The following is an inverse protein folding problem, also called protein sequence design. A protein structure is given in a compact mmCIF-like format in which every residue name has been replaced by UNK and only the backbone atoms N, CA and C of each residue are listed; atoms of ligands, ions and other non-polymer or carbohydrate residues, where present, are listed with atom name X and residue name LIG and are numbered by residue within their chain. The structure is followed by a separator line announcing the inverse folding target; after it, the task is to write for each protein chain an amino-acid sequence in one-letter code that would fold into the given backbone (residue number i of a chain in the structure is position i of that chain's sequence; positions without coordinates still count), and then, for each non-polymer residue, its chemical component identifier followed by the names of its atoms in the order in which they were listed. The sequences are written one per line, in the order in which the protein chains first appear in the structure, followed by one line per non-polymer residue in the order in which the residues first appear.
data_IF_541859292269
#
_entry.id   IF_541859292269
#
_cell.length_a   1.000
_cell.length_b   1.000
_cell.length_c   1.000
_cell.angle_alpha   90.00
_cell.angle_beta   90.00
_cell.angle_gamma   90.00
#
_symmetry.space_group_name_H-M   'P 1'
#
loop_
_entity.id
_entity.type
_entity.pdbx_description
1 polymer ?
#
# COMPACT_ATOMS: atom_id res chain seq x y z
N UNK A 1 3.84 -20.26 55.29
CA UNK A 1 3.36 -21.36 55.19
C UNK A 1 3.61 -21.86 53.38
N UNK A 2 4.31 -23.33 53.18
CA UNK A 2 4.25 -23.64 52.51
C UNK A 2 3.22 -23.99 51.62
N UNK A 3 2.34 -24.18 50.53
CA UNK A 3 1.46 -24.98 49.81
C UNK A 3 1.74 -24.77 48.12
N UNK A 4 2.13 -25.98 47.59
CA UNK A 4 2.49 -26.48 46.46
C UNK A 4 1.63 -26.43 45.59
N UNK A 5 1.23 -26.33 44.54
CA UNK A 5 0.90 -27.20 43.27
C UNK A 5 1.69 -27.50 41.75
N UNK A 6 1.69 -28.48 42.04
CA UNK A 6 1.94 -29.46 40.37
C UNK A 6 0.88 -29.89 39.76
N UNK A 7 1.20 -29.76 38.56
CA UNK A 7 0.58 -30.70 37.37
C UNK A 7 0.57 -31.82 37.49
N UNK A 8 -0.75 -32.04 36.51
CA UNK A 8 -0.84 -33.32 35.61
C UNK A 8 -2.13 -32.99 34.69
N UNK A 9 -1.48 -33.80 34.22
CA UNK A 9 -1.33 -34.30 32.17
C UNK A 9 -2.16 -35.31 31.70
N UNK A 10 -3.46 -34.54 31.04
CA UNK A 10 -4.29 -35.94 30.61
C UNK A 10 -3.39 -36.73 29.39
N UNK A 11 -3.45 -38.15 29.78
CA UNK A 11 -2.86 -39.21 28.67
C UNK A 11 -4.15 -39.97 28.40
N UNK A 12 -4.62 -40.39 27.28
CA UNK A 12 -5.57 -40.88 26.13
C UNK A 12 -5.97 -42.62 26.79
N UNK A 13 -7.81 -42.52 26.63
CA UNK A 13 -8.62 -43.75 26.60
C UNK A 13 -7.78 -44.94 25.62
N UNK A 14 -7.90 -45.84 26.55
CA UNK A 14 -7.79 -47.27 25.68
C UNK A 14 -8.84 -47.94 25.78
N UNK A 15 -9.51 -48.66 24.64
CA UNK A 15 -10.72 -49.20 24.60
C UNK A 15 -9.79 -50.98 24.09
N UNK A 16 -10.09 -51.93 24.90
CA UNK A 16 -9.92 -53.10 24.81
C UNK A 16 -11.08 -54.00 23.92
N UNK A 17 -10.07 -54.68 23.34
CA UNK A 17 -10.82 -55.84 22.09
C UNK A 17 -10.99 -57.16 23.34
N UNK A 18 -12.23 -57.49 22.96
CA UNK A 18 -12.90 -58.93 23.95
C UNK A 18 -13.16 -59.75 22.50
N UNK A 19 -12.66 -61.06 22.53
CA UNK A 19 -12.90 -61.81 21.78
C UNK A 19 -14.53 -62.69 22.19
N UNK A 20 -14.91 -62.90 21.42
CA UNK A 20 -16.09 -64.13 21.41
C UNK A 20 -15.94 -65.13 20.82
N UNK A 21 -15.86 -66.29 21.53
CA UNK A 21 -15.83 -67.46 20.05
C UNK A 21 -17.52 -67.86 20.35
N UNK A 22 -18.30 -68.26 19.31
CA UNK A 22 -19.24 -68.80 19.09
C UNK A 22 -19.41 -69.73 17.88
N UNK A 23 -19.74 -71.05 18.36
CA UNK A 23 -19.61 -72.22 17.81
C UNK A 23 -21.56 -72.52 17.11
N UNK A 24 -21.66 -72.61 15.60
CA UNK A 24 -23.04 -73.00 15.23
C UNK A 24 -22.74 -73.71 13.99
N UNK A 25 -23.56 -74.13 14.00
CA UNK A 25 -23.83 -75.54 13.05
C UNK A 25 -24.13 -75.20 11.53
N UNK A 26 -24.32 -75.67 10.60
CA UNK A 26 -24.63 -75.18 8.81
C UNK A 26 -25.43 -75.62 8.78
N UNK A 27 -26.30 -74.62 7.67
CA UNK A 27 -26.90 -75.10 6.26
C UNK A 27 -26.89 -73.94 5.42
N UNK A 28 -26.80 -74.58 3.96
CA UNK A 28 -25.91 -74.24 2.87
C UNK A 28 -27.11 -72.96 2.47
N UNK A 29 -26.70 -71.61 2.32
CA UNK A 29 -27.30 -70.68 1.08
C UNK A 29 -25.95 -70.05 0.91
N UNK A 30 -25.90 -69.96 -0.70
CA UNK A 30 -24.40 -69.39 -1.40
C UNK A 30 -24.43 -68.30 -0.55
N UNK A 31 -22.92 -68.39 -0.37
CA UNK A 31 -21.79 -67.29 0.59
C UNK A 31 -21.44 -66.49 -1.23
N UNK A 32 -22.62 -65.06 -1.26
CA UNK A 32 -22.17 -63.84 -2.09
C UNK A 32 -21.05 -63.16 -1.28
N UNK A 33 -19.80 -63.83 -1.56
CA UNK A 33 -18.46 -63.45 -1.63
C UNK A 33 -19.00 -61.45 -1.80
N UNK A 34 -19.25 -60.61 -1.51
CA UNK A 34 -18.84 -59.35 -1.62
C UNK A 34 -17.39 -58.96 -1.88
N UNK A 35 -16.78 -59.34 -2.80
CA UNK A 35 -15.48 -58.61 -3.27
C UNK A 35 -15.49 -57.09 -2.55
N UNK A 36 -14.38 -56.49 -1.39
CA UNK A 36 -14.80 -55.66 -1.25
C UNK A 36 -13.57 -54.76 -2.00
N UNK A 37 -14.31 -54.11 -2.82
CA UNK A 37 -13.77 -53.41 -4.06
C UNK A 37 -12.65 -52.07 -3.49
N UNK A 38 -11.13 -53.11 -3.31
CA UNK A 38 -9.78 -51.67 -2.72
C UNK A 38 -10.05 -50.59 -3.70
N UNK A 39 -10.83 -49.36 -3.01
CA UNK A 39 -10.67 -48.55 -4.14
C UNK A 39 -9.26 -47.76 -4.11
N UNK A 40 -8.76 -47.94 -5.25
CA UNK A 40 -7.65 -47.58 -4.66
C UNK A 40 -7.44 -46.07 -4.51
N UNK A 41 -6.06 -45.75 -3.29
CA UNK A 41 -5.94 -44.36 -2.82
C UNK A 41 -5.31 -43.78 -3.70
N UNK A 42 -5.77 -42.40 -3.52
CA UNK A 42 -4.91 -41.05 -4.06
C UNK A 42 -3.46 -40.67 -3.22
N UNK A 43 -2.95 -40.37 -4.77
CA UNK A 43 -1.44 -40.38 -3.75
C UNK A 43 -1.06 -39.25 -5.11
N UNK A 44 0.02 -38.33 -4.20
CA UNK A 44 1.02 -36.84 -5.02
C UNK A 44 2.16 -37.64 -4.91
N UNK A 45 2.54 -37.08 -6.30
CA UNK A 45 3.82 -37.65 -6.62
C UNK A 45 4.98 -36.79 -6.43
N UNK A 46 4.65 -35.46 -7.70
CA UNK A 46 5.18 -34.02 -7.24
C UNK A 46 4.16 -33.12 -8.27
N UNK A 47 5.08 -31.82 -8.21
CA UNK A 47 4.08 -30.50 -9.34
C UNK A 47 5.44 -30.12 -10.03
N UNK A 48 4.90 -29.92 -11.09
CA UNK A 48 5.73 -28.70 -11.98
C UNK A 48 4.97 -27.64 -12.43
N UNK A 49 5.04 -26.42 -12.25
CA UNK A 49 6.55 -25.72 -11.72
C UNK A 49 6.22 -25.83 -10.31
N UNK A 50 6.87 -26.05 -9.37
CA UNK A 50 6.99 -25.76 -7.77
C UNK A 50 7.43 -23.83 -7.56
N UNK A 51 7.49 -23.39 -8.64
CA UNK A 51 7.38 -21.71 -7.97
C UNK A 51 6.98 -21.08 -9.36
N UNK A 52 6.32 -19.83 -9.06
CA UNK A 52 5.29 -18.90 -9.96
C UNK A 52 3.96 -17.91 -9.18
N UNK A 53 3.88 -17.14 -9.91
CA UNK A 53 2.84 -15.83 -10.01
C UNK A 53 1.55 -16.36 -9.83
N UNK A 54 0.69 -15.78 -9.26
CA UNK A 54 -1.16 -15.73 -9.65
C UNK A 54 -1.00 -16.45 -11.20
N UNK A 55 -2.33 -17.10 -11.08
CA UNK A 55 -1.99 -17.26 -12.36
C UNK A 55 -1.75 -18.69 -13.55
N UNK A 56 0.05 -18.96 -12.51
CA UNK A 56 0.69 -20.01 -13.14
C UNK A 56 0.14 -21.20 -13.10
N UNK A 57 -0.21 -21.84 -14.02
CA UNK A 57 -0.78 -23.36 -14.00
C UNK A 57 0.34 -24.32 -13.62
N UNK A 58 -0.02 -24.95 -12.45
CA UNK A 58 0.62 -26.08 -12.10
C UNK A 58 0.24 -27.07 -12.49
N UNK A 59 0.89 -28.22 -12.84
CA UNK A 59 0.52 -29.42 -12.97
C UNK A 59 0.95 -30.24 -11.78
N UNK A 60 -0.09 -31.35 -10.85
CA UNK A 60 0.25 -31.72 -10.06
C UNK A 60 0.02 -33.17 -10.32
N UNK A 61 0.97 -33.83 -10.49
CA UNK A 61 1.41 -35.35 -10.51
C UNK A 61 0.82 -36.87 -9.83
N UNK A 62 0.36 -37.42 -9.55
CA UNK A 62 -0.48 -38.72 -8.68
C UNK A 62 -0.63 -39.75 -9.32
N UNK A 63 -1.64 -40.45 -8.44
CA UNK A 63 -2.62 -41.69 -9.18
C UNK A 63 -3.64 -41.95 -8.40
N UNK A 64 -4.98 -42.03 -9.07
CA UNK A 64 -5.99 -41.98 -8.59
C UNK A 64 -6.60 -41.31 -8.19
N UNK A 65 -6.84 -39.97 -8.61
CA UNK A 65 -7.23 -38.94 -8.56
C UNK A 65 -9.17 -39.11 -9.00
N UNK A 66 -9.86 -38.32 -8.30
CA UNK A 66 -11.51 -38.28 -8.77
C UNK A 66 -11.54 -37.21 -10.03
N UNK A 67 -13.25 -37.27 -9.78
CA UNK A 67 -13.36 -36.07 -11.03
C UNK A 67 -12.75 -35.03 -10.71
N UNK A 68 -13.08 -34.02 -12.05
CA UNK A 68 -12.97 -32.65 -11.89
C UNK A 68 -13.79 -31.73 -11.12
N UNK A 69 -15.05 -32.59 -10.56
CA UNK A 69 -15.97 -31.79 -9.73
C UNK A 69 -16.03 -31.89 -8.12
N UNK A 70 -15.19 -33.32 -7.90
CA UNK A 70 -14.88 -33.89 -6.46
C UNK A 70 -13.96 -33.40 -5.88
N UNK A 71 -12.69 -33.14 -6.92
CA UNK A 71 -11.28 -32.51 -6.39
C UNK A 71 -11.33 -31.06 -6.31
N UNK A 72 -10.42 -31.14 -5.16
CA UNK A 72 -10.08 -29.34 -5.26
C UNK A 72 -8.40 -29.17 -4.19
N UNK A 73 -7.80 -28.51 -4.60
CA UNK A 73 -6.63 -27.83 -4.71
C UNK A 73 -6.73 -26.63 -4.22
N UNK A 74 -5.81 -26.41 -3.30
CA UNK A 74 -4.91 -25.37 -2.39
C UNK A 74 -4.09 -25.17 -2.24
N UNK A 75 -3.60 -23.72 -2.66
CA UNK A 75 -2.13 -23.33 -2.18
C UNK A 75 -2.22 -22.38 -1.15
N UNK A 76 -1.12 -22.96 -0.14
CA UNK A 76 -1.16 -22.61 1.11
C UNK A 76 -2.72 -22.30 2.31
N UNK A 77 -3.48 -23.56 1.55
CA UNK A 77 -4.84 -22.50 2.33
C UNK A 77 -5.87 -21.95 1.33
N UNK A 78 -5.51 -21.55 0.13
CA UNK A 78 -6.13 -20.66 -0.51
C UNK A 78 -6.36 -21.72 -1.65
N UNK A 79 -7.91 -21.92 -2.18
CA UNK A 79 -8.39 -22.78 -3.19
C UNK A 79 -8.36 -21.85 -3.85
N UNK A 80 -7.95 -23.09 -5.35
CA UNK A 80 -7.35 -23.27 -6.71
C UNK A 80 -8.65 -23.09 -7.60
N UNK A 81 -8.35 -22.67 -8.73
CA UNK A 81 -8.92 -23.41 -9.73
C UNK A 81 -8.92 -24.39 -10.73
N UNK A 82 -9.52 -25.50 -10.92
CA UNK A 82 -8.61 -26.43 -11.45
C UNK A 82 -9.77 -26.69 -12.56
N UNK A 83 -8.22 -26.45 -13.83
CA UNK A 83 -8.60 -26.61 -14.92
C UNK A 83 -9.05 -27.97 -15.69
N UNK A 84 -8.27 -29.05 -15.11
CA UNK A 84 -8.32 -30.26 -15.69
C UNK A 84 -7.88 -31.29 -14.82
N UNK A 85 -8.67 -32.64 -14.60
CA UNK A 85 -8.06 -33.69 -14.18
C UNK A 85 -8.01 -35.07 -14.74
N UNK A 86 -7.19 -35.64 -14.36
CA UNK A 86 -7.37 -36.94 -15.09
C UNK A 86 -6.75 -38.06 -13.90
N UNK A 87 -6.63 -39.65 -14.23
CA UNK A 87 -6.59 -40.22 -12.89
C UNK A 87 -4.92 -40.13 -12.19
N UNK A 88 -3.81 -39.56 -13.14
CA UNK A 88 -2.54 -39.59 -12.45
C UNK A 88 -1.92 -37.70 -12.49
N UNK A 89 -3.06 -36.47 -13.32
CA UNK A 89 -2.65 -35.52 -12.85
C UNK A 89 -3.63 -34.57 -13.00
N UNK A 90 -3.70 -32.92 -12.36
CA UNK A 90 -4.10 -32.39 -11.76
C UNK A 90 -3.71 -30.91 -12.22
N UNK A 91 -4.31 -29.69 -12.95
CA UNK A 91 -3.71 -29.10 -13.82
C UNK A 91 -4.36 -28.14 -12.83
N UNK A 92 -4.06 -27.11 -11.79
CA UNK A 92 -4.72 -25.97 -11.07
C UNK A 92 -3.97 -25.05 -11.39
N UNK A 93 -4.86 -23.85 -11.37
CA UNK A 93 -4.21 -22.30 -11.30
C UNK A 93 -3.81 -22.07 -9.95
N UNK A 94 -2.89 -21.27 -9.65
CA UNK A 94 -2.18 -20.45 -8.68
C UNK A 94 -3.22 -18.84 -8.16
N UNK A 95 -3.71 -19.34 -7.23
CA UNK A 95 -4.68 -18.03 -6.69
C UNK A 95 -4.08 -17.07 -6.41
N UNK A 96 -4.60 -15.49 -6.57
CA UNK A 96 -4.25 -14.29 -6.36
C UNK A 96 -3.94 -14.44 -4.50
N UNK A 97 -3.27 -14.09 -3.85
CA UNK A 97 -2.78 -14.27 -2.39
C UNK A 97 -2.15 -15.62 -1.82
N UNK A 98 -2.23 -16.83 -2.44
CA UNK A 98 -2.11 -17.66 -1.80
C UNK A 98 -0.98 -17.77 -0.94
N UNK A 99 0.52 -16.60 -1.44
CA UNK A 99 1.43 -16.90 -0.21
C UNK A 99 2.26 -18.36 -0.50
N UNK A 100 3.68 -18.63 -0.32
CA UNK A 100 4.48 -19.79 -0.38
C UNK A 100 3.72 -20.58 0.81
N UNK A 101 3.69 -21.67 0.65
CA UNK A 101 2.97 -23.09 1.09
C UNK A 101 3.31 -24.20 0.44
N UNK A 102 2.59 -25.04 1.81
CA UNK A 102 2.53 -26.74 0.90
C UNK A 102 1.13 -26.27 0.23
N UNK A 103 1.05 -27.50 -0.75
CA UNK A 103 0.24 -28.02 -1.67
C UNK A 103 -0.78 -28.68 -0.81
N UNK A 104 -2.12 -28.55 -0.74
CA UNK A 104 -3.21 -29.60 -0.31
C UNK A 104 -4.04 -29.99 -1.72
N UNK A 105 -4.30 -31.27 -1.69
CA UNK A 105 -5.20 -31.56 -2.80
C UNK A 105 -6.05 -32.42 -1.87
N UNK A 106 -7.39 -32.27 -2.26
CA UNK A 106 -8.79 -33.32 -1.81
C UNK A 106 -8.83 -33.84 -2.84
N UNK A 107 -8.93 -35.20 -2.46
CA UNK A 107 -9.35 -36.06 -3.77
C UNK A 107 -10.17 -37.57 -3.00
N UNK A 108 -11.67 -37.79 -3.65
CA UNK A 108 -12.08 -39.25 -3.11
C UNK A 108 -12.24 -39.19 -1.01
N UNK A 109 -12.39 -38.03 -0.99
CA UNK A 109 -12.61 -37.41 0.61
C UNK A 109 -11.34 -37.49 1.35
N UNK A 110 -10.34 -37.61 0.78
CA UNK A 110 -8.69 -37.93 1.16
C UNK A 110 -7.95 -36.60 0.88
N UNK A 111 -7.62 -36.13 1.54
CA UNK A 111 -6.57 -34.89 1.77
C UNK A 111 -5.35 -35.47 1.61
N UNK A 112 -4.60 -34.79 0.64
CA UNK A 112 -2.83 -34.83 0.25
C UNK A 112 -2.42 -33.79 0.63
N UNK A 113 -1.20 -34.40 1.04
CA UNK A 113 -0.15 -32.57 1.59
C UNK A 113 0.61 -32.92 0.74
N UNK A 114 1.02 -32.27 -0.74
CA UNK A 114 2.21 -32.11 -1.39
C UNK A 114 3.26 -31.14 -0.95
N UNK A 115 4.48 -31.13 -1.81
CA UNK A 115 5.29 -30.45 -1.67
C UNK A 115 5.09 -28.99 -1.56
N UNK A 116 5.96 -28.47 -1.18
CA UNK A 116 5.69 -26.52 -0.89
C UNK A 116 6.02 -26.07 -2.52
N UNK A 117 4.78 -25.07 -2.81
CA UNK A 117 4.78 -24.12 -3.79
C UNK A 117 5.52 -22.42 -3.01
N UNK A 118 6.40 -22.34 -4.03
CA UNK A 118 7.25 -21.19 -3.75
C UNK A 118 6.13 -20.14 -4.69
N UNK A 119 5.36 -18.95 -4.20
CA UNK A 119 4.85 -17.62 -4.55
C UNK A 119 5.56 -16.65 -4.62
N UNK A 120 5.81 -16.46 -6.27
CA UNK A 120 6.46 -15.63 -6.49
C UNK A 120 5.58 -14.07 -6.54
N UNK A 121 5.56 -12.70 -5.51
CA UNK A 121 5.37 -11.90 -6.20
C UNK A 121 5.32 -11.03 -7.49
N UNK A 122 4.46 -10.76 -7.90
CA UNK A 122 4.55 -9.81 -9.72
C UNK A 122 3.90 -8.40 -9.09
N UNK A 123 4.59 -7.63 -9.79
CA UNK A 123 4.37 -6.01 -9.60
C UNK A 123 4.20 -5.48 -10.69
N UNK A 124 3.02 -4.90 -10.91
CA UNK A 124 2.72 -4.61 -12.39
C UNK A 124 2.24 -3.01 -11.95
N UNK A 125 3.09 -2.29 -13.27
CA UNK A 125 2.26 -0.82 -13.07
C UNK A 125 1.75 -0.56 -14.27
N UNK A 126 0.88 0.29 -14.18
CA UNK A 126 -0.68 0.80 -15.10
C UNK A 126 -0.86 1.89 -14.91
N UNK A 127 -0.81 2.71 -16.16
CA UNK A 127 -1.54 4.19 -16.19
C UNK A 127 -2.86 4.32 -16.09
N UNK A 128 -3.80 5.07 -15.56
CA UNK A 128 -4.82 5.39 -14.93
C UNK A 128 -5.20 6.64 -15.31
N UNK A 129 -4.63 7.45 -15.47
CA UNK A 129 -5.15 9.21 -16.18
C UNK A 129 -3.56 10.01 -16.87
N UNK A 130 -3.83 10.64 -17.39
CA UNK A 130 -2.91 11.20 -17.69
C UNK A 130 -2.30 10.86 -19.40
N UNK A 131 -2.26 11.71 -20.41
CA UNK A 131 -1.16 11.43 -22.10
C UNK A 131 0.09 12.23 -21.50
N UNK A 132 0.45 12.34 -22.54
CA UNK A 132 1.82 12.44 -23.11
C UNK A 132 1.99 14.42 -22.69
N UNK A 133 1.00 15.06 -22.71
CA UNK A 133 1.11 16.43 -23.21
C UNK A 133 0.83 16.69 -21.98
N UNK A 134 1.66 18.02 -21.33
CA UNK A 134 0.85 18.73 -19.72
C UNK A 134 -0.58 19.29 -20.46
N UNK A 135 -1.81 19.66 -19.07
CA UNK A 135 -2.37 20.41 -19.85
C UNK A 135 -3.56 20.07 -18.50
N UNK A 136 -5.18 20.84 -18.55
CA UNK A 136 -6.15 21.08 -17.67
C UNK A 136 -7.43 20.12 -17.89
N UNK A 137 -7.25 19.66 -19.40
CA UNK A 137 -8.70 18.87 -20.17
C UNK A 137 -8.75 17.90 -18.56
N UNK A 138 -10.38 17.79 -18.24
CA UNK A 138 -11.37 16.59 -18.15
C UNK A 138 -11.46 15.18 -19.11
N UNK A 139 -11.61 14.42 -18.76
CA UNK A 139 -11.87 13.14 -19.38
C UNK A 139 -11.46 11.88 -18.75
N UNK A 140 -11.59 10.80 -19.71
CA UNK A 140 -11.12 9.54 -19.50
C UNK A 140 -9.75 9.14 -19.54
N UNK A 141 -9.46 8.11 -18.49
CA UNK A 141 -7.95 7.48 -18.90
C UNK A 141 -7.05 8.46 -19.37
N UNK A 142 -6.30 8.42 -20.37
CA UNK A 142 -5.70 9.01 -21.30
C UNK A 142 -5.47 10.02 -22.17
N UNK A 143 -6.82 10.45 -22.06
CA UNK A 143 -7.93 12.02 -22.73
C UNK A 143 -7.65 12.90 -21.93
N UNK A 144 -7.65 12.31 -20.35
CA UNK A 144 -7.35 13.51 -19.46
C UNK A 144 -5.89 14.09 -19.66
N UNK A 145 -5.90 15.44 -19.08
CA UNK A 145 -4.56 15.81 -19.00
C UNK A 145 -3.83 16.12 -17.59
N UNK A 146 -2.85 16.18 -17.24
CA UNK A 146 -2.62 17.12 -15.83
C UNK A 146 -1.23 17.77 -16.18
N UNK A 147 -1.12 18.81 -15.31
CA UNK A 147 0.51 19.33 -15.71
C UNK A 147 0.91 19.44 -14.05
N UNK A 148 2.03 18.06 -14.34
CA UNK A 148 3.30 18.64 -13.04
C UNK A 148 2.26 17.83 -12.00
N UNK A 149 1.26 16.51 -11.97
CA UNK A 149 0.40 16.70 -10.28
C UNK A 149 1.30 16.10 -9.39
N UNK A 150 1.48 17.00 -8.54
CA UNK A 150 2.18 16.88 -7.06
C UNK A 150 2.20 15.74 -5.79
N UNK A 151 0.45 15.98 -5.33
CA UNK A 151 -0.13 15.05 -4.84
C UNK A 151 -0.93 14.29 -4.89
N UNK A 152 -1.13 13.46 -3.86
CA UNK A 152 -2.21 12.36 -4.46
C UNK A 152 -2.92 11.72 -3.06
N UNK A 153 -4.40 11.19 -3.09
CA UNK A 153 -4.76 10.85 -1.63
C UNK A 153 -6.06 9.84 -2.36
N UNK A 154 -6.44 9.16 -1.95
CA UNK A 154 -7.39 7.77 -2.72
C UNK A 154 -8.55 7.63 -1.31
N UNK A 155 -9.70 7.28 -1.65
CA UNK A 155 -10.64 7.19 -0.64
C UNK A 155 -10.97 5.46 -0.90
N UNK A 156 -11.78 5.02 -0.22
CA UNK A 156 -12.16 4.01 0.61
C UNK A 156 -12.46 3.19 -0.75
N UNK A 157 -13.57 4.36 -1.91
CA UNK A 157 -14.06 3.64 -2.77
C UNK A 157 -13.16 3.58 -4.21
N UNK A 158 -11.74 3.58 -3.66
CA UNK A 158 -10.52 3.67 -4.89
C UNK A 158 -10.68 4.87 -6.13
N UNK A 159 -11.58 5.83 -5.36
CA UNK A 159 -10.84 7.17 -6.15
C UNK A 159 -10.68 8.46 -5.69
N UNK A 160 -9.11 8.64 -6.75
CA UNK A 160 -8.32 8.99 -6.38
C UNK A 160 -8.09 10.73 -6.82
N UNK A 161 -7.75 11.45 -5.58
CA UNK A 161 -7.60 13.07 -5.54
C UNK A 161 -6.22 13.36 -5.82
N UNK A 162 -6.01 14.56 -6.85
CA UNK A 162 -4.63 14.63 -7.40
C UNK A 162 -4.82 16.73 -7.23
N UNK A 163 -3.53 17.23 -6.61
CA UNK A 163 -3.40 17.98 -6.46
C UNK A 163 -2.16 18.39 -8.03
N UNK A 164 -3.43 19.21 -8.50
CA UNK A 164 -2.95 19.77 -10.33
C UNK A 164 -1.63 21.16 -9.52
N UNK A 165 -0.60 20.91 -9.28
CA UNK A 165 0.22 21.63 -8.99
C UNK A 165 -0.10 23.40 -9.99
N UNK A 166 0.65 22.45 -11.50
CA UNK A 166 0.68 23.99 -12.26
C UNK A 166 -0.75 24.01 -13.06
N UNK A 167 -1.29 23.48 -12.89
CA UNK A 167 -3.26 23.47 -13.04
C UNK A 167 -4.11 24.21 -12.51
N UNK A 168 -3.29 24.53 -10.75
CA UNK A 168 -4.27 25.38 -9.77
C UNK A 168 -5.92 24.95 -9.65
N UNK A 169 -5.73 23.66 -9.52
CA UNK A 169 -6.41 22.63 -9.35
C UNK A 169 -6.48 21.21 -8.40
N UNK A 170 -8.09 20.75 -7.99
CA UNK A 170 -7.70 19.48 -7.02
C UNK A 170 -9.00 18.26 -8.09
N UNK A 171 -8.24 17.82 -8.71
CA UNK A 171 -8.89 16.95 -9.68
C UNK A 171 -9.34 15.43 -8.64
N UNK A 172 -10.51 15.06 -9.76
CA UNK A 172 -10.83 13.85 -9.28
C UNK A 172 -10.79 12.72 -10.10
N UNK A 173 -10.54 11.05 -9.86
CA UNK A 173 -10.32 10.44 -10.94
C UNK A 173 -11.09 9.10 -10.45
N UNK A 174 -12.37 8.75 -11.08
CA UNK A 174 -12.77 7.90 -10.45
C UNK A 174 -12.33 6.31 -10.48
N UNK A 175 -12.83 5.43 -9.58
CA UNK A 175 -12.21 3.88 -10.47
C UNK A 175 -12.30 3.39 -12.00
N UNK A 176 -12.87 3.81 -12.40
CA UNK A 176 -13.40 3.74 -14.15
C UNK A 176 -12.19 4.73 -15.18
N UNK A 177 -11.83 5.13 -14.21
CA UNK A 177 -10.48 6.29 -14.33
C UNK A 177 -10.77 7.48 -15.11
N UNK A 178 -12.26 7.94 -14.87
CA UNK A 178 -12.88 9.30 -15.41
C UNK A 178 -12.18 10.52 -14.44
N UNK A 179 -11.87 11.51 -14.77
CA UNK A 179 -11.04 12.53 -14.33
C UNK A 179 -12.30 13.56 -14.59
N UNK A 180 -12.33 14.48 -13.10
CA UNK A 180 -13.07 15.51 -13.49
C UNK A 180 -12.24 16.99 -12.33
N UNK A 181 -12.68 17.85 -12.96
CA UNK A 181 -12.59 19.00 -11.58
C UNK A 181 -13.07 19.10 -10.10
N UNK A 182 -12.73 19.26 -9.55
CA UNK A 182 -13.27 18.73 -8.30
C UNK A 182 -13.26 20.62 -7.73
N UNK A 183 -12.39 21.30 -7.62
CA UNK A 183 -12.22 22.89 -7.31
C UNK A 183 -11.21 23.22 -7.94
N UNK A 184 -11.80 24.83 -7.95
CA UNK A 184 -9.84 25.18 -8.75
C UNK A 184 -10.26 25.79 -9.97
N UNK A 185 -9.80 26.97 -10.19
CA UNK A 185 -10.00 27.79 -12.23
C UNK A 185 -8.33 27.82 -12.33
N UNK A 186 -7.94 28.85 -12.00
CA UNK A 186 -6.86 29.65 -12.21
C UNK A 186 -6.00 30.27 -10.72
N UNK A 187 -4.98 30.89 -11.09
CA UNK A 187 -4.70 31.17 -9.75
C UNK A 187 -4.77 32.25 -8.88
N UNK A 188 -4.77 32.22 -7.93
CA UNK A 188 -5.63 33.20 -6.74
C UNK A 188 -5.82 32.44 -5.40
N UNK A 189 -6.24 33.15 -4.46
CA UNK A 189 -6.35 32.74 -3.14
C UNK A 189 -8.01 32.58 -2.79
N UNK A 190 -8.83 32.89 -3.86
CA UNK A 190 -10.40 33.02 -3.08
C UNK A 190 -11.06 31.58 -2.68
N UNK A 191 -12.13 31.81 -1.96
CA UNK A 191 -12.57 30.64 -0.96
C UNK A 191 -14.01 30.70 -2.16
N UNK A 192 -14.63 29.81 -2.23
CA UNK A 192 -15.66 29.60 -3.01
C UNK A 192 -16.15 27.96 -3.19
N UNK A 193 -16.85 27.95 -4.53
CA UNK A 193 -16.94 26.50 -5.36
C UNK A 193 -16.74 26.48 -6.92
N UNK A 194 -16.22 25.36 -7.27
CA UNK A 194 -16.18 25.39 -8.72
C UNK A 194 -15.12 26.56 -9.22
N UNK A 195 -15.25 27.78 -10.18
CA UNK A 195 -14.20 28.39 -11.14
C UNK A 195 -14.04 29.61 -9.47
N UNK A 196 -14.88 29.94 -8.71
CA UNK A 196 -14.51 30.84 -8.05
C UNK A 196 -13.96 30.39 -7.44
N UNK A 197 -13.58 28.91 -6.48
CA UNK A 197 -12.41 28.68 -5.66
C UNK A 197 -11.13 29.14 -6.65
N UNK A 198 -10.30 29.22 -5.99
CA UNK A 198 -8.84 29.55 -6.97
C UNK A 198 -7.72 29.27 -5.76
N UNK A 199 -6.78 28.41 -6.34
CA UNK A 199 -5.44 28.25 -5.47
C UNK A 199 -4.09 28.62 -6.76
N UNK A 200 -3.04 28.36 -5.87
CA UNK A 200 -1.64 28.51 -6.07
C UNK A 200 -0.86 27.90 -6.07
N UNK A 201 -0.35 27.05 -7.20
CA UNK A 201 0.22 25.86 -6.99
C UNK A 201 0.03 25.20 -5.44
N UNK A 202 -1.08 24.32 -5.33
CA UNK A 202 -1.25 23.18 -4.58
C UNK A 202 -0.71 22.12 -4.71
N UNK A 203 0.21 21.85 -3.30
CA UNK A 203 0.77 20.62 -3.58
C UNK A 203 0.16 19.42 -2.84
N UNK A 204 0.28 19.53 -1.04
CA UNK A 204 -0.54 18.58 -0.51
C UNK A 204 -2.00 17.95 -0.70
N UNK A 205 -2.04 16.84 -0.23
CA UNK A 205 -3.60 16.76 -0.27
C UNK A 205 -3.84 15.46 0.42
N UNK A 206 -4.52 15.60 1.77
CA UNK A 206 -5.44 14.55 2.63
C UNK A 206 -6.54 14.68 2.59
N UNK A 207 -7.36 13.38 3.14
CA UNK A 207 -8.42 12.90 3.04
C UNK A 207 -8.87 12.75 4.60
N UNK A 208 -10.13 13.54 5.41
CA UNK A 208 -11.02 12.75 6.29
C UNK A 208 -11.75 11.51 5.81
N UNK A 209 -12.10 11.23 7.09
CA UNK A 209 -13.23 9.82 6.91
C UNK A 209 -14.74 10.56 5.90
N UNK A 210 -15.17 11.95 6.64
CA UNK A 210 -16.38 12.10 5.62
C UNK A 210 -16.18 12.74 4.51
N UNK A 211 -14.69 12.42 3.53
CA UNK A 211 -14.25 12.86 2.10
C UNK A 211 -14.09 14.28 1.85
N UNK A 212 -13.86 15.18 3.35
CA UNK A 212 -13.09 16.44 3.04
C UNK A 212 -12.19 16.11 2.72
N UNK A 213 -11.25 17.02 1.95
CA UNK A 213 -9.48 17.26 1.52
C UNK A 213 -9.55 18.48 2.27
N UNK A 214 -8.25 18.43 2.31
CA UNK A 214 -7.32 19.39 2.79
C UNK A 214 -5.84 19.20 2.30
N UNK A 215 -5.87 20.76 1.73
CA UNK A 215 -5.40 20.60 0.86
C UNK A 215 -3.94 21.99 1.10
N UNK A 216 -2.43 21.53 0.99
CA UNK A 216 -1.73 23.08 1.18
C UNK A 216 -1.78 23.47 -0.24
N UNK A 217 -1.58 25.40 0.04
CA UNK A 217 -2.06 25.75 -1.04
C UNK A 217 -0.76 26.38 -1.43
N UNK A 218 0.27 26.21 -1.52
CA UNK A 218 1.66 26.53 -1.15
C UNK A 218 2.48 27.67 -1.61
N UNK A 219 1.44 28.51 -2.29
CA UNK A 219 2.42 30.25 -2.87
C UNK A 219 1.37 30.81 -1.99
N UNK A 220 0.05 30.37 -1.46
CA UNK A 220 -0.78 31.08 -0.86
C UNK A 220 -0.45 30.96 0.63
N UNK A 221 0.82 30.41 1.11
CA UNK A 221 0.79 30.12 2.27
C UNK A 221 -0.47 29.56 3.56
N UNK A 222 -1.01 28.96 2.86
CA UNK A 222 -2.76 28.48 3.37
C UNK A 222 -3.03 27.57 3.23
N UNK A 223 -3.36 26.55 4.70
CA UNK A 223 -4.03 25.36 4.24
C UNK A 223 -5.10 25.50 3.74
N UNK A 224 -5.75 24.97 3.15
CA UNK A 224 -7.63 25.02 2.73
C UNK A 224 -8.32 23.51 2.69
N UNK A 225 -9.73 24.04 3.07
CA UNK A 225 -10.57 22.48 3.16
C UNK A 225 -11.50 22.34 2.59
N UNK A 226 -11.62 21.37 1.52
CA UNK A 226 -12.87 21.23 0.43
C UNK A 226 -13.09 19.92 0.75
N UNK A 227 -15.03 20.79 0.78
CA UNK A 227 -15.84 19.50 1.05
C UNK A 227 -16.23 18.54 -0.41
N UNK A 228 -16.97 17.79 0.29
CA UNK A 228 -17.25 16.34 -0.91
C UNK A 228 -17.51 17.09 -2.36
N UNK A 229 -18.65 17.97 -1.96
CA UNK A 229 -18.93 18.81 -3.05
C UNK A 229 -18.18 19.69 -3.54
N UNK A 230 -17.19 19.80 -3.63
CA UNK A 230 -15.74 20.98 -4.13
C UNK A 230 -16.15 22.66 -3.46
N UNK A 231 -17.12 22.57 -2.28
CA UNK A 231 -16.69 24.38 -1.56
C UNK A 231 -15.56 24.13 -0.58
N UNK A 232 -14.88 25.04 -1.09
CA UNK A 232 -13.38 25.70 -0.70
C UNK A 232 -13.59 26.63 0.21
N UNK A 233 -12.64 25.96 1.73
CA UNK A 233 -12.85 27.44 2.70
C UNK A 233 -11.29 27.44 2.91
N UNK A 234 -10.64 28.66 3.25
CA UNK A 234 -9.42 28.47 4.08
C UNK A 234 -9.54 28.46 5.87
N UNK A 235 -8.73 27.07 6.28
CA UNK A 235 -8.61 26.86 7.59
C UNK A 235 -7.71 27.27 8.28
N UNK A 236 -6.44 27.87 7.92
CA UNK A 236 -5.60 28.59 8.38
C UNK A 236 -4.61 29.12 7.08
N UNK A 237 -3.54 29.86 7.49
CA UNK A 237 -3.03 30.86 6.76
C UNK A 237 -2.87 31.72 5.93
N UNK A 238 -2.21 32.14 4.82
CA UNK A 238 -2.25 33.44 3.73
C UNK A 238 -1.35 34.19 4.08
N UNK A 239 -0.44 34.68 5.27
CA UNK A 239 0.76 35.17 5.02
C UNK A 239 1.98 34.50 5.44
N UNK A 240 3.63 34.81 4.69
CA UNK A 240 4.38 34.56 4.92
C UNK A 240 5.08 34.46 6.02
N UNK A 241 5.52 33.87 6.54
CA UNK A 241 6.16 33.91 8.11
C UNK A 241 5.98 32.48 8.78
N UNK A 242 6.46 32.33 10.14
CA UNK A 242 6.74 30.88 10.84
C UNK A 242 5.59 31.43 11.84
N UNK A 243 4.94 32.78 12.44
CA UNK A 243 4.53 32.31 13.65
C UNK A 243 2.94 31.68 13.76
N UNK A 244 2.91 30.66 15.17
CA UNK A 244 2.27 30.39 15.37
C UNK A 244 1.06 30.40 15.78
N UNK A 245 -0.40 30.22 15.28
CA UNK A 245 -1.57 31.14 15.56
C UNK A 245 -2.91 30.54 15.13
N UNK A 246 -3.92 30.95 15.08
CA UNK A 246 -5.28 30.48 14.74
C UNK A 246 -5.47 30.93 13.57
N UNK A 247 -6.42 29.84 12.52
CA UNK A 247 -7.08 30.53 11.28
C UNK A 247 -6.19 31.27 10.17
N UNK A 248 -6.16 32.97 10.07
CA UNK A 248 -5.42 33.81 9.65
C UNK A 248 -4.37 33.94 10.24
N UNK A 249 -4.65 34.05 11.41
CA UNK A 249 -3.29 34.58 12.40
C UNK A 249 -2.05 33.85 11.96
N UNK A 250 -2.52 32.85 12.00
CA UNK A 250 -0.94 31.65 11.53
C UNK A 250 -0.08 32.01 10.54
N UNK A 251 0.90 31.38 10.52
CA UNK A 251 1.69 31.99 9.07
C UNK A 251 2.48 31.00 8.52
N UNK A 252 2.86 30.62 7.75
CA UNK A 252 3.48 29.91 6.92
C UNK A 252 4.57 30.08 5.85
N UNK A 253 5.58 29.48 5.69
CA UNK A 253 6.68 29.09 4.67
C UNK A 253 6.51 28.29 3.79
N UNK A 254 5.72 28.64 2.98
CA UNK A 254 5.30 27.22 2.03
C UNK A 254 4.98 26.06 2.50
N UNK A 255 3.35 26.11 2.90
CA UNK A 255 3.36 24.18 3.14
C UNK A 255 3.10 23.51 2.39
N UNK A 256 3.96 22.52 2.29
CA UNK A 256 3.91 21.22 1.27
C UNK A 256 2.74 20.07 1.46
N UNK A 257 4.05 18.89 1.71
CA UNK A 257 3.20 17.14 2.16
C UNK A 257 2.31 17.54 3.27
N UNK A 258 0.82 16.75 3.64
CA UNK A 258 0.26 17.28 4.01
C UNK A 258 -0.50 15.68 4.85
N UNK A 259 -0.72 15.01 6.25
CA UNK A 259 -1.38 14.28 5.94
C UNK A 259 -2.49 14.44 7.60
N UNK A 260 -2.93 13.42 8.23
CA UNK A 260 -4.58 13.35 8.63
C UNK A 260 -4.25 12.38 9.70
N UNK A 261 -4.74 12.62 10.81
CA UNK A 261 -5.20 11.46 11.95
C UNK A 261 -6.27 11.24 12.41
N UNK A 262 -6.23 10.13 13.04
CA UNK A 262 -8.51 9.60 13.73
C UNK A 262 -9.03 10.78 14.47
N UNK A 263 -8.22 11.49 14.55
CA UNK A 263 -8.69 13.31 15.07
C UNK A 263 -9.11 14.20 14.85
N UNK A 264 -8.65 14.28 13.07
CA UNK A 264 -8.70 14.71 12.56
C UNK A 264 -7.76 16.26 12.19
N UNK A 265 -6.79 16.04 13.25
CA UNK A 265 -5.53 16.79 12.96
C UNK A 265 -4.87 16.24 12.30
N UNK A 266 -4.13 18.07 11.57
CA UNK A 266 -3.50 17.67 10.33
C UNK A 266 -2.29 18.10 10.63
N UNK A 267 -1.06 17.28 10.07
CA UNK A 267 0.29 17.39 9.85
C UNK A 267 0.55 17.93 8.67
N UNK A 268 1.23 19.31 8.80
CA UNK A 268 1.72 19.95 7.38
C UNK A 268 3.53 19.87 7.52
N UNK A 269 3.97 19.59 6.48
CA UNK A 269 5.74 20.10 5.95
C UNK A 269 5.32 21.56 5.85
N UNK A 270 6.24 22.79 6.49
CA UNK A 270 6.31 23.77 6.01
C UNK A 270 7.17 24.68 6.61
N UNK A 271 8.17 24.81 4.83
CA UNK A 271 9.76 25.36 5.28
C UNK A 271 10.57 24.08 5.78
N UNK A 272 11.70 24.42 6.56
CA UNK A 272 11.92 22.76 7.52
C UNK A 272 11.46 22.67 8.84
N UNK A 273 10.00 22.73 8.94
CA UNK A 273 9.21 22.52 9.60
C UNK A 273 8.12 21.86 9.44
N UNK A 274 7.58 20.88 10.73
CA UNK A 274 6.40 20.06 10.67
C UNK A 274 5.56 20.90 12.02
N UNK A 275 4.38 21.14 11.14
CA UNK A 275 3.28 22.21 11.97
C UNK A 275 1.81 20.87 11.81
N UNK A 276 1.24 21.12 13.41
CA UNK A 276 0.20 20.48 13.56
C UNK A 276 -0.91 21.58 13.64
N UNK A 277 -2.09 21.42 12.57
CA UNK A 277 -3.38 22.11 12.92
C UNK A 277 -4.70 21.72 12.96
N UNK A 278 -5.30 22.13 14.06
CA UNK A 278 -6.69 21.50 14.74
C UNK A 278 -7.37 21.28 13.48
N UNK A 279 -8.70 20.60 13.81
CA UNK A 279 -9.61 21.16 13.28
C UNK A 279 -10.69 22.34 13.10
N UNK A 280 -10.49 23.30 13.97
CA UNK A 280 -10.61 24.91 14.45
C UNK A 280 -9.45 25.76 13.75
N UNK A 281 -8.39 24.94 12.95
CA UNK A 281 -7.57 26.42 12.99
C UNK A 281 -6.44 26.65 13.98
N UNK A 282 -6.30 25.44 14.65
CA UNK A 282 -5.23 26.26 15.84
C UNK A 282 -3.70 25.78 15.05
N UNK A 283 -2.56 26.42 14.76
CA UNK A 283 -1.52 25.78 14.47
C UNK A 283 -0.38 25.98 15.18
N UNK A 284 0.41 24.86 15.63
CA UNK A 284 1.19 25.08 16.29
C UNK A 284 2.44 24.14 15.29
N UNK A 285 3.80 24.59 15.85
CA UNK A 285 5.01 24.03 15.46
C UNK A 285 5.62 22.55 16.33
N UNK A 286 6.13 21.58 15.81
CA UNK A 286 5.97 20.32 16.38
C UNK A 286 7.33 20.04 16.07
N UNK A 287 7.97 20.08 15.21
CA UNK A 287 9.79 20.09 15.14
C UNK A 287 9.74 20.93 13.58
N UNK A 288 11.73 21.18 13.85
CA UNK A 288 11.95 21.44 13.12
C UNK A 288 12.61 22.56 13.46
N UNK A 289 13.78 22.99 14.03
CA UNK A 289 14.83 24.30 14.39
C UNK A 289 15.40 25.03 13.32
N UNK A 290 15.23 24.43 11.91
CA UNK A 290 15.80 25.07 11.14
C UNK A 290 16.24 23.79 9.95
N UNK A 291 17.10 24.56 8.93
CA UNK A 291 17.83 23.82 8.33
C UNK A 291 19.12 23.30 8.69
N UNK A 292 19.05 21.42 8.19
CA UNK A 292 19.96 20.38 8.41
C UNK A 292 19.50 19.12 8.66
N UNK A 293 20.24 18.36 9.36
CA UNK A 293 19.47 17.01 9.35
C UNK A 293 19.44 16.40 11.35
N UNK A 294 20.09 17.26 12.04
CA UNK A 294 19.90 17.08 13.01
C UNK A 294 19.33 15.80 13.70
N UNK A 295 19.64 15.03 14.35
CA UNK A 295 18.57 14.03 14.72
C UNK A 295 18.14 14.49 16.75
N UNK A 296 17.62 14.43 17.30
CA UNK A 296 16.98 14.46 18.87
C UNK A 296 15.85 14.90 19.04
N UNK A 297 14.91 15.93 20.24
CA UNK A 297 14.17 16.36 20.28
C UNK A 297 13.01 17.36 19.62
N UNK A 298 11.81 17.33 19.05
CA UNK A 298 11.73 18.37 18.46
C UNK A 298 11.49 19.96 18.32
N UNK A 299 12.69 20.49 19.26
CA UNK A 299 13.11 21.62 20.06
C UNK A 299 14.42 21.42 19.37
N UNK A 300 15.37 20.88 18.83
CA UNK A 300 16.57 20.83 18.69
C UNK A 300 17.03 20.10 17.20
N UNK A 301 16.08 18.97 17.04
CA UNK A 301 15.83 18.59 15.36
C UNK A 301 15.81 19.02 14.23
N UNK A 302 16.33 18.92 13.07
CA UNK A 302 16.68 19.98 11.61
C UNK A 302 15.94 19.27 10.92
N UNK A 303 15.29 19.89 9.83
CA UNK A 303 15.16 18.85 8.63
C UNK A 303 15.31 20.11 6.88
N UNK A 304 15.68 19.73 6.27
CA UNK A 304 16.38 20.34 4.97
C UNK A 304 14.94 20.24 3.96
N UNK A 305 14.23 20.49 3.43
CA UNK A 305 13.15 21.54 2.32
C UNK A 305 12.70 19.45 2.27
N UNK A 306 11.86 19.30 3.52
CA UNK A 306 11.05 17.97 3.77
C UNK A 306 9.73 18.16 2.51
N UNK A 307 9.37 16.96 2.11
CA UNK A 307 8.15 17.93 0.92
C UNK A 307 7.11 16.81 1.55
N UNK A 308 7.43 15.21 1.97
CA UNK A 308 6.36 14.49 2.54
C UNK A 308 6.31 13.93 3.87
N UNK A 309 4.83 13.57 4.23
CA UNK A 309 4.42 13.36 5.60
C UNK A 309 3.47 12.42 5.58
N UNK A 310 3.98 11.13 6.18
CA UNK A 310 2.75 10.27 6.31
C UNK A 310 2.83 9.91 7.74
N UNK A 311 1.74 9.57 8.48
CA UNK A 311 1.58 8.82 10.16
C UNK A 311 0.40 7.40 10.23
N UNK A 312 1.61 6.95 11.45
CA UNK A 312 1.01 5.54 11.48
C UNK A 312 -0.05 5.79 12.09
N UNK A 313 -0.48 4.14 12.93
CA UNK A 313 -1.79 4.14 13.78
C UNK A 313 -1.36 4.13 14.88
N UNK A 314 0.05 4.48 15.49
CA UNK A 314 0.01 4.88 16.78
C UNK A 314 0.93 6.32 16.89
N UNK A 315 0.10 7.10 15.77
CA UNK A 315 0.77 8.84 15.59
C UNK A 315 2.16 8.91 15.40
N UNK A 316 3.21 8.18 15.01
CA UNK A 316 4.16 8.46 14.55
C UNK A 316 4.18 8.87 13.36
N UNK A 317 5.03 9.80 13.33
CA UNK A 317 5.02 10.94 11.49
C UNK A 317 6.29 10.59 10.82
N UNK A 318 6.20 10.16 9.62
CA UNK A 318 7.46 9.72 8.45
C UNK A 318 7.60 10.43 7.74
N UNK A 319 8.62 11.31 7.41
CA UNK A 319 9.00 12.63 6.77
C UNK A 319 10.24 11.90 5.83
N UNK A 320 9.74 12.29 4.82
CA UNK A 320 10.66 12.62 3.83
C UNK A 320 11.20 13.95 3.67
N UNK A 321 13.00 13.63 4.00
CA UNK A 321 13.65 14.93 4.37
C UNK A 321 14.56 14.87 2.98
N UNK A 322 13.93 15.74 1.69
CA UNK A 322 14.44 15.56 0.81
C UNK A 322 15.55 16.25 0.26
N UNK A 323 15.78 17.11 0.90
CA UNK A 323 17.61 17.74 0.50
C UNK A 323 18.44 17.19 1.45
N UNK A 324 18.33 16.31 2.59
CA UNK A 324 19.24 15.42 3.02
C UNK A 324 19.18 14.17 2.50
N UNK A 325 18.12 13.55 1.59
CA UNK A 325 18.12 12.14 1.28
C UNK A 325 18.09 11.17 2.30
N UNK A 326 17.27 11.40 3.08
CA UNK A 326 16.87 10.84 4.78
C UNK A 326 15.17 10.96 4.42
N UNK A 327 14.66 9.55 5.19
CA UNK A 327 12.90 9.55 5.73
C UNK A 327 13.75 9.57 7.22
N UNK A 328 13.04 10.08 7.63
CA UNK A 328 13.25 10.53 9.28
C UNK A 328 11.61 10.33 10.06
N UNK A 329 11.90 9.30 11.61
CA UNK A 329 11.06 9.59 12.26
C UNK A 329 10.47 10.38 13.33
N UNK A 330 9.16 10.88 13.54
CA UNK A 330 9.09 11.59 14.88
C UNK A 330 7.97 10.69 15.51
N UNK A 331 8.14 10.13 16.80
CA UNK A 331 7.31 9.47 17.71
C UNK A 331 6.64 11.05 18.89
N UNK A 332 5.61 9.73 19.32
CA UNK A 332 4.36 10.97 19.97
C UNK A 332 4.92 11.78 21.04
N UNK A 333 6.21 11.55 21.73
CA UNK A 333 6.90 11.48 22.60
C UNK A 333 8.18 12.38 22.38
N UNK A 334 7.79 12.91 21.01
CA UNK A 334 8.72 14.04 20.38
C UNK A 334 10.00 13.92 20.08
N UNK A 335 10.80 12.23 19.97
CA UNK A 335 11.58 11.67 19.54
C UNK A 335 11.98 12.10 17.91
N UNK A 336 12.48 12.96 16.96
CA UNK A 336 13.17 12.69 16.07
C UNK A 336 14.17 12.05 16.15
N UNK A 337 14.07 10.94 14.95
CA UNK A 337 15.41 10.35 14.61
C UNK A 337 15.65 9.92 12.76
N UNK A 338 16.57 9.87 12.40
CA UNK A 338 16.52 9.35 10.99
C UNK A 338 16.63 7.97 11.03
N UNK A 339 15.44 7.53 9.95
CA UNK A 339 14.89 6.17 10.08
C UNK A 339 15.49 5.15 8.88
N UNK A 340 16.14 6.20 7.96
CA UNK A 340 16.54 5.42 6.36
C UNK A 340 17.37 6.72 5.79
N UNK A 341 18.26 6.56 5.34
CA UNK A 341 18.82 6.99 3.93
C UNK A 341 20.36 8.09 4.36
N UNK A 342 21.37 8.28 4.40
CA UNK A 342 22.57 8.95 4.80
C UNK A 342 22.98 10.11 3.56
N UNK A 343 23.94 9.41 2.54
CA UNK A 343 23.91 10.64 1.10
C UNK A 343 23.23 10.48 -0.10
N UNK A 344 23.07 11.40 -0.48
CA UNK A 344 22.80 11.11 -1.71
C UNK A 344 22.70 9.84 -2.91
N UNK A 345 22.10 8.65 -3.22
CA UNK A 345 22.26 7.88 -3.77
C UNK A 345 21.71 7.06 -4.21
N UNK A 346 21.37 5.70 -5.04
CA UNK A 346 21.03 4.80 -5.07
C UNK A 346 21.10 3.26 -4.91
N UNK A 347 20.44 2.71 -3.28
CA UNK A 347 21.37 1.69 -2.83
C UNK A 347 20.46 0.68 -2.33
N UNK A 348 19.93 -0.33 -2.32
CA UNK A 348 18.60 -1.11 -1.47
C UNK A 348 19.39 -1.70 -0.29
N UNK A 349 18.88 -2.48 0.66
CA UNK A 349 19.93 -2.96 1.75
C UNK A 349 19.22 -2.55 3.13
N UNK A 350 19.61 -2.71 3.82
CA UNK A 350 19.50 -2.23 5.29
C UNK A 350 19.35 -0.66 5.70
N UNK A 351 17.99 0.08 6.28
CA UNK A 351 17.61 0.97 6.74
C UNK A 351 19.55 2.25 6.97
N UNK A 352 20.64 1.36 7.11
CA UNK A 352 21.50 1.97 7.81
C UNK A 352 22.29 2.36 6.84
N UNK A 353 22.18 1.41 5.33
CA UNK A 353 23.15 1.12 4.28
C UNK A 353 21.99 1.44 3.04
N UNK A 354 20.92 1.82 3.32
CA UNK A 354 20.21 2.07 1.79
C UNK A 354 20.34 3.56 1.54
N UNK A 355 20.42 4.14 0.27
CA UNK A 355 20.70 5.13 0.09
C UNK A 355 19.52 6.05 -1.26
N UNK A 356 19.16 7.12 -0.83
CA UNK A 356 18.18 7.73 -1.67
C UNK A 356 18.48 9.61 -2.06
N UNK A 357 17.65 9.43 -3.20
CA UNK A 357 18.21 10.21 -3.92
C UNK A 357 16.91 11.47 -4.06
N UNK A 358 16.81 12.81 -3.57
CA UNK A 358 16.07 13.36 -3.03
C UNK A 358 13.85 12.55 -2.78
N UNK A 359 13.71 12.53 -1.85
CA UNK A 359 12.74 11.09 -1.32
C UNK A 359 11.73 12.33 -1.07
N UNK A 360 10.78 12.35 -1.74
CA UNK A 360 9.28 13.22 -1.96
C UNK A 360 8.01 12.57 -1.64
N UNK A 361 7.42 12.26 -2.18
CA UNK A 361 6.21 11.91 -1.19
C UNK A 361 6.65 10.47 -0.54
N UNK A 362 5.67 9.55 0.27
CA UNK A 362 5.27 9.01 1.33
C UNK A 362 4.05 8.56 2.06
N UNK A 363 3.87 7.19 2.18
CA UNK A 363 2.80 6.74 2.67
C UNK A 363 2.98 5.10 3.47
N UNK A 364 2.13 4.93 3.56
CA UNK A 364 2.48 3.57 5.17
C UNK A 364 1.25 2.62 5.04
N UNK A 365 1.24 1.63 5.09
CA UNK A 365 0.23 0.71 4.38
C UNK A 365 -0.04 0.18 6.12
N UNK A 366 -1.53 -1.26 6.31
CA UNK A 366 -1.47 -1.16 7.73
C UNK A 366 -0.49 -2.20 8.38
N UNK A 367 0.13 -2.64 7.58
CA UNK A 367 1.29 -3.60 8.01
C UNK A 367 2.44 -2.88 8.32
N UNK A 368 2.72 -1.74 8.13
CA UNK A 368 3.74 -0.58 8.74
C UNK A 368 4.65 -0.61 7.88
N UNK A 369 4.77 -1.13 6.66
CA UNK A 369 5.44 -0.67 5.38
C UNK A 369 4.79 0.40 4.87
N UNK A 370 6.49 1.64 4.56
CA UNK A 370 6.50 2.40 4.01
C UNK A 370 6.77 2.72 2.59
N UNK A 371 6.17 3.71 1.91
CA UNK A 371 6.48 3.41 0.36
C UNK A 371 7.00 4.99 0.00
N UNK A 372 7.76 5.09 -0.50
CA UNK A 372 8.59 6.26 -0.58
C UNK A 372 8.56 6.73 -2.29
N UNK A 373 8.32 7.79 -3.15
CA UNK A 373 8.62 8.02 -3.94
C UNK A 373 9.81 8.87 -4.34
N UNK A 374 11.32 7.70 -4.49
CA UNK A 374 12.89 7.88 -4.63
C UNK A 374 12.63 9.30 -5.74
N UNK A 375 12.68 10.31 -6.07
CA UNK A 375 12.06 10.79 -7.03
C UNK A 375 13.07 11.44 -7.79
N UNK A 376 14.75 11.41 -7.98
CA UNK A 376 15.48 12.22 -8.74
C UNK A 376 15.90 10.22 -9.22
N UNK A 377 15.97 9.23 -8.23
CA UNK A 377 16.40 7.87 -8.87
C UNK A 377 15.24 6.85 -9.89
N UNK A 378 14.27 7.64 -9.89
CA UNK A 378 12.87 7.47 -10.58
C UNK A 378 12.51 6.09 -10.26
N UNK A 379 12.17 5.89 -8.86
CA UNK A 379 11.55 5.27 -8.46
C UNK A 379 10.91 4.67 -7.34
N UNK A 380 10.09 3.96 -7.46
CA UNK A 380 9.39 3.40 -6.06
C UNK A 380 9.82 2.64 -4.65
N UNK A 381 10.06 3.37 -3.82
CA UNK A 381 11.00 2.31 -2.79
C UNK A 381 9.78 1.45 -1.84
N UNK A 382 10.13 0.69 -0.97
CA UNK A 382 9.73 0.10 -0.03
C UNK A 382 10.60 0.11 1.87
N UNK A 383 10.16 0.49 2.70
CA UNK A 383 10.84 -0.05 3.79
C UNK A 383 10.01 -0.88 4.66
N UNK A 384 10.25 -1.77 4.76
CA UNK A 384 9.84 -2.76 6.01
C UNK A 384 10.07 -2.53 7.76
N UNK A 385 8.62 -2.73 8.04
CA UNK A 385 9.09 -2.59 9.81
C UNK A 385 10.33 -3.40 10.08
N UNK A 386 10.90 -4.40 9.66
CA UNK A 386 12.17 -4.87 9.85
C UNK A 386 13.54 -4.44 9.52
N UNK A 387 13.27 -3.08 8.73
CA UNK A 387 14.13 -2.16 8.68
C UNK A 387 15.29 -2.75 7.09
N UNK A 388 14.50 -3.44 6.23
CA UNK A 388 14.89 -3.67 5.31
C UNK A 388 14.12 -2.44 3.53
N UNK A 389 15.22 -2.03 2.63
CA UNK A 389 14.70 -1.11 1.96
C UNK A 389 15.02 -2.05 0.52
N UNK A 390 14.19 -2.25 -0.12
CA UNK A 390 13.92 -2.40 -1.76
C UNK A 390 13.45 -1.76 -2.85
N UNK A 391 13.87 -1.88 -4.17
CA UNK A 391 13.03 -0.88 -5.33
C UNK A 391 11.57 -2.07 -5.16
N UNK A 392 10.28 -1.47 -5.43
CA UNK A 392 8.98 -2.45 -6.09
C UNK A 392 8.57 -2.18 -7.44
N UNK A 393 9.34 -0.40 -7.72
CA UNK A 393 9.31 -0.39 -9.48
C UNK A 393 10.30 1.17 -9.85
N UNK A 394 9.90 0.73 -11.04
CA UNK A 394 10.44 1.66 -11.76
C UNK A 394 12.50 1.39 -11.98
N UNK A 395 12.79 1.49 -13.59
CA UNK A 395 14.22 1.61 -14.00
C UNK A 395 14.71 2.77 -14.73
N UNK A 396 14.25 3.69 -14.64
CA UNK A 396 15.39 4.67 -15.38
C UNK A 396 14.45 5.63 -15.76
N UNK A 397 14.50 7.16 -15.87
CA UNK A 397 13.92 8.30 -16.43
C UNK A 397 13.18 7.97 -17.58
N UNK A 398 11.67 8.07 -17.65
CA UNK A 398 10.15 8.04 -18.69
C UNK A 398 9.94 7.67 -18.35
N UNK A 399 9.05 6.99 -19.60
CA UNK A 399 7.23 6.60 -19.47
C UNK A 399 7.47 5.09 -19.68
N UNK A 400 7.41 4.36 -18.94
CA UNK A 400 6.59 2.69 -19.58
C UNK A 400 5.94 2.45 -18.46
N UNK A 401 4.96 1.51 -19.00
CA UNK A 401 4.09 0.85 -17.94
C UNK A 401 4.81 -0.29 -18.27
N UNK A 402 4.24 -1.84 -17.09
CA UNK A 402 5.09 -2.71 -17.57
C UNK A 402 4.70 -3.57 -16.30
N UNK A 403 5.61 -4.74 -16.27
CA UNK A 403 6.20 -5.58 -14.66
C UNK A 403 7.65 -4.30 -14.21
N UNK A 404 7.70 -4.59 -12.78
CA UNK A 404 8.37 -3.43 -11.93
C UNK A 404 9.87 -3.34 -12.78
N UNK A 405 10.19 -4.52 -13.46
CA UNK A 405 11.59 -4.14 -14.22
C UNK A 405 11.56 -3.74 -15.86
N UNK A 406 10.08 -2.76 -15.81
CA UNK A 406 10.78 -2.62 -17.23
C UNK A 406 9.26 -1.22 -17.39
N UNK A 407 8.95 -0.97 -16.07
CA UNK A 407 8.01 0.34 -15.91
C UNK A 407 9.27 1.40 -15.55
N UNK A 408 8.59 2.75 -16.06
CA UNK A 408 9.63 3.88 -15.59
C UNK A 408 8.51 4.53 -15.51
N UNK A 409 9.47 5.64 -14.26
CA UNK A 409 8.77 7.13 -14.12
C UNK A 409 9.13 8.11 -14.68
N UNK A 410 8.99 9.02 -14.22
CA UNK A 410 9.95 10.86 -14.55
C UNK A 410 9.50 11.67 -13.59
N UNK A 411 10.27 11.22 -12.30
CA UNK A 411 10.39 12.02 -10.95
C UNK A 411 9.02 11.60 -10.55
N UNK A 412 8.72 10.78 -9.99
CA UNK A 412 7.14 10.25 -9.29
C UNK A 412 7.47 11.29 -7.91
N UNK A 413 6.65 11.72 -7.50
CA UNK A 413 6.54 13.40 -6.46
C UNK A 413 6.04 12.88 -5.22
N UNK A 414 4.26 12.03 -5.65
CA UNK A 414 3.91 11.43 -4.42
C UNK A 414 3.43 10.30 -4.59
N UNK A 415 2.71 9.21 -3.67
CA UNK A 415 1.68 8.31 -4.07
C UNK A 415 0.93 8.23 -2.82
N UNK A 416 -0.23 7.41 -2.63
CA UNK A 416 -1.19 6.80 -2.17
C UNK A 416 -1.01 5.33 -1.81
N UNK A 417 -1.98 4.86 -0.79
CA UNK A 417 -2.06 3.45 -0.92
C UNK A 417 -3.77 3.58 -0.62
N UNK A 418 -4.61 2.46 -1.36
CA UNK A 418 -5.50 1.84 -1.07
C UNK A 418 -5.76 0.76 -0.16
N UNK A 419 -7.18 0.40 -0.04
CA UNK A 419 -6.99 -0.71 1.43
C UNK A 419 -7.13 -1.95 0.67
N UNK A 420 -6.97 -2.15 -0.35
CA UNK A 420 -6.76 -3.20 -1.06
C UNK A 420 -5.08 -3.62 -1.69
N UNK A 421 -4.11 -2.33 -1.05
CA UNK A 421 -2.17 -2.49 -0.76
C UNK A 421 -2.33 -1.92 -2.74
N UNK A 422 -2.45 -1.39 -3.05
CA UNK A 422 -2.22 -1.16 -4.64
C UNK A 422 -1.59 1.10 -3.84
N UNK A 423 -1.02 0.53 -5.14
CA UNK A 423 -0.14 1.94 -4.97
C UNK A 423 -0.63 2.99 -6.01
N UNK A 424 -0.82 4.71 -5.74
CA UNK A 424 -1.62 5.32 -6.60
C UNK A 424 -0.02 6.35 -6.95
N UNK A 425 0.03 7.19 -8.05
CA UNK A 425 1.36 7.59 -7.79
C UNK A 425 0.97 8.76 -8.70
N UNK A 426 1.74 9.82 -8.25
CA UNK A 426 1.75 10.97 -9.33
C UNK A 426 3.28 11.37 -9.72
N UNK A 427 3.01 10.87 -10.69
CA UNK A 427 4.14 11.00 -12.39
C UNK A 427 4.58 12.25 -12.97
N UNK A 428 4.97 13.10 -11.97
CA UNK A 428 5.15 14.78 -12.20
C UNK A 428 5.44 14.67 -13.67
N UNK A 429 6.85 14.69 -13.73
CA UNK A 429 6.85 14.99 -15.20
C UNK A 429 6.75 14.04 -16.65
N UNK A 430 6.51 13.08 -16.25
CA UNK A 430 5.32 12.25 -17.26
C UNK A 430 3.97 12.81 -17.33
N UNK A 431 3.22 13.70 -16.22
CA UNK A 431 1.95 14.51 -16.49
C UNK A 431 0.78 13.19 -16.32
N UNK A 432 0.97 12.39 -15.71
CA UNK A 432 0.23 10.85 -15.48
C UNK A 432 0.42 10.75 -13.45
N UNK A 433 -1.20 10.10 -13.63
CA UNK A 433 -1.37 9.01 -12.41
C UNK A 433 -1.75 7.69 -12.92
N UNK A 434 -0.12 6.96 -12.05
CA UNK A 434 0.33 5.75 -12.73
C UNK A 434 -0.29 4.43 -11.33
N UNK A 435 -0.65 3.38 -11.58
CA UNK A 435 -0.81 2.27 -10.04
C UNK A 435 -0.44 1.54 -10.36
N UNK A 436 0.62 1.30 -9.11
CA UNK A 436 1.26 -0.04 -8.75
C UNK A 436 0.44 -1.22 -8.70
N UNK A 437 -0.13 -2.45 -8.53
CA UNK A 437 -0.42 -3.52 -7.97
C UNK A 437 0.41 -4.64 -7.34
N UNK A 438 0.54 -5.03 -6.26
CA UNK A 438 1.56 -6.27 -5.98
C UNK A 438 0.45 -7.24 -5.90
N UNK A 439 1.18 -8.93 -6.72
CA UNK A 439 0.15 -9.72 -6.75
C UNK A 439 0.32 -10.91 -6.63
#
# INVERSE_FOLDING_TARGET
MNVSFKNESNKPTIIIVILIMIIGFGSCSEDNEQEEILIPIATLTNMNPISGPKATVVTINGTNFSDINTVQVFFNEVEAVVESVSVTQIKAKVPSGAGTGLIKVISNDVALVGQEFTYILTTAVTTIAGGSLAGITDGTGIDARFNNPRDITVDAQGNVYVAGGNGHRIRKITSNGIVTTLAGSIEGSNDGTDSNAQFNLPSGVALDIQGNLYVADTQNRSVRKITPTGVVSTLAGGTLGLDDGTGTDAEFAFPTGITIDTQGDLYTVDGSRIRKITPTGVVTTIAGSGAGFEDGTTATAKFNNPKGIAIDAQNNLYIADTQNHRIRKITPDGTVSTLAGSIQGFQDGSVTSATFNNPRGITIDSQNNLYIADSDNHKIRKITPNGIVSTIAGTTNGFADGNANESNFSQPNSLAIDLDGSLYIADQKNHRVRKIVQD
#
